data_IF_549650060572
#
_entry.id   IF_549650060572
#
_cell.length_a   1.000
_cell.length_b   1.000
_cell.length_c   1.000
_cell.angle_alpha   90.00
_cell.angle_beta   90.00
_cell.angle_gamma   90.00
#
_symmetry.space_group_name_H-M   'P 1'
#
loop_
_entity.id
_entity.type
_entity.pdbx_description
1 polymer ?
#
# COMPACT_ATOMS: atom_id res chain seq x y z
N UNK A 1 -12.69 18.98 -18.46
CA UNK A 1 -11.20 18.41 -18.69
C UNK A 1 -10.62 18.23 -17.22
N UNK A 2 -10.72 17.19 -16.40
CA UNK A 2 -10.98 16.87 -14.91
C UNK A 2 -9.68 16.10 -15.05
N UNK A 3 -8.39 16.67 -14.69
CA UNK A 3 -7.29 15.40 -14.11
C UNK A 3 -7.69 15.35 -12.68
N UNK A 4 -7.47 14.23 -12.73
CA UNK A 4 -7.66 13.66 -11.67
C UNK A 4 -6.09 13.54 -11.06
N UNK A 5 -5.86 14.32 -9.96
CA UNK A 5 -4.61 14.16 -8.99
C UNK A 5 -4.37 12.66 -8.50
N UNK A 6 -3.32 12.20 -8.88
CA UNK A 6 -2.89 10.61 -7.82
C UNK A 6 -2.36 11.23 -6.61
N UNK A 7 -2.61 11.09 -5.20
CA UNK A 7 -2.41 10.63 -4.14
C UNK A 7 -1.63 9.49 -3.48
N UNK A 8 0.02 9.87 -4.19
CA UNK A 8 0.58 8.49 -3.28
C UNK A 8 0.91 9.03 -1.49
N UNK A 9 0.32 8.06 -1.09
CA UNK A 9 0.84 8.38 0.46
C UNK A 9 0.84 6.20 0.49
N UNK A 10 2.03 5.88 0.46
CA UNK A 10 2.15 4.27 1.01
C UNK A 10 0.84 3.40 0.88
N UNK A 11 1.10 2.69 0.10
CA UNK A 11 0.58 1.53 -1.22
C UNK A 11 -1.05 1.79 -0.91
N UNK A 12 -1.65 2.87 -1.52
CA UNK A 12 -2.69 3.12 -1.68
C UNK A 12 -3.05 2.64 -3.16
N UNK A 13 -2.85 2.09 -3.38
CA UNK A 13 -3.04 1.49 -4.95
C UNK A 13 -4.39 2.56 -5.81
N UNK A 14 -3.38 3.70 -6.52
CA UNK A 14 -4.23 4.49 -7.15
C UNK A 14 -5.39 3.52 -7.71
N UNK A 15 -6.08 3.88 -7.46
CA UNK A 15 -7.36 3.83 -8.44
C UNK A 15 -7.50 4.40 -9.68
N UNK A 16 -6.38 3.89 -10.57
CA UNK A 16 -6.47 4.19 -11.70
C UNK A 16 -8.07 4.55 -12.06
N UNK A 17 -8.28 6.32 -12.51
CA UNK A 17 -9.53 5.83 -13.19
C UNK A 17 -8.62 6.27 -14.81
N UNK A 18 -9.43 5.29 -15.23
CA UNK A 18 -9.13 5.08 -16.65
C UNK A 18 -9.50 5.81 -17.48
N UNK A 19 -8.62 7.11 -17.65
CA UNK A 19 -8.76 7.76 -18.72
C UNK A 19 -9.03 7.25 -20.04
N UNK A 20 -10.01 7.21 -21.28
CA UNK A 20 -10.12 6.92 -22.85
C UNK A 20 -8.45 7.10 -23.04
N UNK A 21 -8.22 6.01 -24.18
CA UNK A 21 -7.00 5.77 -25.44
C UNK A 21 -6.22 7.46 -24.66
N UNK A 22 -5.40 7.18 -23.91
CA UNK A 22 -4.67 8.13 -24.30
C UNK A 22 -3.16 7.43 -24.54
N UNK A 23 -1.70 7.75 -25.63
CA UNK A 23 -1.04 7.05 -25.40
C UNK A 23 -0.57 6.50 -24.82
N UNK A 24 0.77 5.21 -24.25
CA UNK A 24 1.84 4.63 -23.69
C UNK A 24 2.38 5.71 -22.88
N UNK A 25 1.82 5.68 -21.29
CA UNK A 25 2.27 6.60 -20.52
C UNK A 25 3.49 6.15 -19.73
N UNK A 26 4.42 6.81 -19.33
CA UNK A 26 5.62 6.41 -18.58
C UNK A 26 5.58 7.29 -17.26
N UNK A 27 5.28 7.10 -15.68
CA UNK A 27 5.15 8.19 -15.01
C UNK A 27 5.96 7.84 -13.75
N UNK A 28 6.73 9.24 -12.57
CA UNK A 28 6.76 8.27 -11.69
C UNK A 28 6.64 9.29 -10.44
N UNK A 29 6.63 8.98 -9.61
CA UNK A 29 6.63 9.75 -8.21
C UNK A 29 7.53 9.53 -7.12
N UNK A 30 7.57 10.36 -6.13
CA UNK A 30 7.97 10.31 -5.25
C UNK A 30 7.66 11.08 -3.90
N UNK A 31 8.07 10.38 -3.05
CA UNK A 31 7.10 10.75 -1.35
C UNK A 31 8.20 10.77 -0.10
N UNK A 32 8.32 11.66 0.74
CA UNK A 32 8.56 11.81 1.39
C UNK A 32 7.42 11.75 2.80
N UNK A 33 7.69 10.82 3.66
CA UNK A 33 6.46 10.84 4.50
C UNK A 33 7.28 11.10 6.32
N UNK A 34 6.60 10.84 7.50
CA UNK A 34 6.95 11.03 8.76
C UNK A 34 7.30 9.27 9.39
N UNK A 35 6.35 8.63 8.29
CA UNK A 35 6.30 6.67 8.93
C UNK A 35 5.76 6.20 7.53
N UNK A 36 6.00 4.86 7.59
CA UNK A 36 5.12 3.87 6.38
C UNK A 36 5.05 3.18 7.05
N UNK A 37 3.43 3.23 6.66
CA UNK A 37 2.68 2.16 7.65
C UNK A 37 2.03 1.46 5.92
N UNK A 38 1.82 0.25 6.25
CA UNK A 38 1.44 -0.73 5.65
C UNK A 38 0.21 -1.57 6.56
N UNK A 39 -1.15 -1.81 5.73
CA UNK A 39 -2.18 -1.87 6.67
C UNK A 39 -2.24 -1.75 8.01
N UNK A 40 -2.04 -0.45 8.17
CA UNK A 40 -1.89 -0.21 9.57
C UNK A 40 -0.33 0.12 10.59
N UNK A 41 0.52 -0.83 10.12
CA UNK A 41 1.54 -1.43 10.72
C UNK A 41 2.75 -0.57 10.26
N UNK A 42 3.78 0.14 11.16
CA UNK A 42 4.28 0.58 10.91
C UNK A 42 5.97 -0.24 9.75
N UNK A 43 6.29 0.04 8.85
CA UNK A 43 7.67 -0.78 8.33
C UNK A 43 8.78 -0.49 8.48
N UNK A 44 8.85 0.68 10.12
CA UNK A 44 10.32 1.07 10.56
C UNK A 44 10.26 1.24 11.75
N UNK A 45 11.22 0.02 11.98
CA UNK A 45 11.54 -0.18 13.80
C UNK A 45 11.47 1.60 14.24
N UNK A 46 11.48 1.44 15.58
CA UNK A 46 11.31 2.68 16.60
C UNK A 46 10.38 3.26 16.84
N UNK A 47 9.20 3.48 16.16
CA UNK A 47 7.94 4.15 16.46
C UNK A 47 7.95 5.65 16.18
N UNK A 48 6.48 6.02 15.99
CA UNK A 48 7.09 7.62 16.01
C UNK A 48 7.31 8.45 14.99
N UNK A 49 8.68 9.06 15.01
CA UNK A 49 9.54 9.64 13.61
C UNK A 49 10.36 8.63 13.12
N UNK A 50 10.16 8.04 12.25
CA UNK A 50 11.07 7.24 11.19
C UNK A 50 10.39 7.50 9.67
N UNK A 51 11.44 8.63 9.24
CA UNK A 51 10.90 9.03 8.02
C UNK A 51 11.08 8.15 6.89
N UNK A 52 10.19 8.18 6.13
CA UNK A 52 10.25 7.35 4.80
C UNK A 52 10.60 7.76 3.48
N UNK A 53 11.40 7.66 2.49
CA UNK A 53 11.69 7.93 1.27
C UNK A 53 11.14 6.50 0.35
N UNK A 54 10.22 7.12 -0.82
CA UNK A 54 8.81 6.25 -1.53
C UNK A 54 9.21 6.26 -2.67
N UNK A 55 9.31 6.16 -3.56
CA UNK A 55 8.86 6.49 -4.94
C UNK A 55 8.78 4.84 -5.79
N UNK A 56 8.29 4.95 -6.92
CA UNK A 56 8.02 4.20 -8.30
C UNK A 56 8.06 4.63 -9.21
N UNK A 57 8.08 3.93 -10.63
CA UNK A 57 7.18 4.16 -11.89
C UNK A 57 6.83 3.53 -12.38
N UNK A 58 5.26 4.21 -13.31
CA UNK A 58 4.38 3.51 -14.08
C UNK A 58 4.88 3.40 -15.53
N UNK A 59 4.35 2.12 -16.30
CA UNK A 59 4.13 1.87 -17.62
C UNK A 59 3.12 1.57 -17.94
N UNK A 60 1.99 2.58 -18.63
CA UNK A 60 0.56 2.39 -18.84
C UNK A 60 0.26 2.44 -20.24
N UNK A 61 0.38 1.29 -20.86
CA UNK A 61 0.00 1.27 -22.15
C UNK A 61 -1.40 1.55 -22.80
N UNK A 62 -2.19 2.06 -23.86
CA UNK A 62 -3.58 2.10 -23.89
C UNK A 62 -4.27 1.12 -23.90
N UNK A 63 -3.65 -0.24 -23.99
CA UNK A 63 -4.63 -1.21 -23.95
C UNK A 63 -5.32 -1.31 -22.35
N UNK A 64 -5.31 -0.52 -21.38
CA UNK A 64 -5.42 -0.75 -19.49
C UNK A 64 -4.63 -2.02 -19.30
N UNK A 65 -3.74 -2.34 -20.14
CA UNK A 65 -2.22 -3.08 -18.79
C UNK A 65 -1.94 -2.28 -18.55
N UNK A 66 -1.48 -2.80 -17.39
CA UNK A 66 -0.32 -1.47 -16.40
C UNK A 66 1.07 -2.34 -15.94
N UNK A 67 2.36 -2.26 -15.69
CA UNK A 67 3.36 -2.55 -15.16
C UNK A 67 4.30 -1.08 -14.39
N UNK A 68 4.44 -1.90 -13.24
CA UNK A 68 4.87 -0.86 -12.33
C UNK A 68 6.19 -1.46 -11.46
N UNK A 69 6.56 0.08 -10.68
CA UNK A 69 7.69 -0.64 -9.50
C UNK A 69 7.96 0.71 -8.59
N UNK A 70 7.45 -0.05 -7.24
CA UNK A 70 7.93 0.66 -6.22
C UNK A 70 8.74 0.29 -4.91
N UNK A 71 9.42 1.59 -4.97
CA UNK A 71 10.62 0.83 -3.41
C UNK A 71 10.43 2.04 -2.12
N UNK A 72 10.75 1.64 -0.47
CA UNK A 72 10.54 2.45 0.28
C UNK A 72 12.24 1.76 0.77
N UNK A 73 12.42 2.79 1.98
CA UNK A 73 13.30 1.91 3.18
C UNK A 73 12.15 1.58 3.69
N UNK A 74 12.54 0.51 4.56
CA UNK A 74 12.08 -0.11 5.50
C UNK A 74 13.31 -0.61 6.53
N UNK A 75 12.83 -0.46 8.22
CA UNK A 75 13.64 -1.46 8.89
C UNK A 75 13.17 -2.66 9.77
N UNK A 76 13.52 -3.68 9.44
CA UNK A 76 12.56 -5.14 10.29
C UNK A 76 13.48 -6.29 9.44
N UNK A 77 13.87 -6.83 10.49
CA UNK A 77 14.54 -8.03 10.78
C UNK A 77 15.22 -8.68 9.69
N UNK A 78 16.37 -7.07 9.08
CA UNK A 78 17.72 -7.55 8.31
C UNK A 78 16.83 -7.00 7.23
N UNK A 79 16.11 -6.25 6.70
CA UNK A 79 15.32 -5.78 5.38
C UNK A 79 15.55 -4.02 5.50
N UNK A 80 16.37 -3.91 5.17
CA UNK A 80 16.91 -2.37 4.92
C UNK A 80 15.89 -0.96 3.64
N UNK A 81 15.94 -2.20 2.76
CA UNK A 81 15.04 -1.69 1.65
C UNK A 81 13.68 -2.47 1.01
N UNK A 82 12.42 -2.08 0.32
CA UNK A 82 11.60 -3.16 0.19
C UNK A 82 11.22 -2.43 -1.57
N UNK A 83 10.94 -3.41 -2.15
CA UNK A 83 11.53 -3.07 -4.13
C UNK A 83 10.29 -4.17 -4.29
N UNK A 84 8.93 -3.88 -4.88
CA UNK A 84 8.31 -4.22 -5.54
C UNK A 84 8.02 -4.39 -7.07
N UNK A 85 7.35 -4.63 -7.67
CA UNK A 85 6.77 -5.21 -9.04
C UNK A 85 5.78 -5.53 -8.99
N UNK A 86 4.57 -4.74 -10.06
CA UNK A 86 3.40 -5.23 -9.71
C UNK A 86 3.05 -4.97 -11.55
N UNK A 87 1.43 -5.48 -11.72
CA UNK A 87 1.46 -4.95 -13.26
C UNK A 87 -0.28 -5.67 -13.00
N UNK A 88 -1.45 -5.61 -13.90
CA UNK A 88 -2.74 -5.37 -14.03
C UNK A 88 -3.25 -5.03 -15.04
N UNK A 89 -4.53 -5.55 -14.95
CA UNK A 89 -5.74 -4.86 -16.07
C UNK A 89 -7.07 -4.06 -15.36
N UNK A 90 -7.11 -2.91 -15.87
CA UNK A 90 -7.81 -2.34 -15.45
C UNK A 90 -8.72 -1.58 -16.53
N UNK A 91 -10.38 -1.63 -16.29
CA UNK A 91 -10.95 -0.68 -17.14
C UNK A 91 -12.00 -0.06 -16.83
N UNK A 92 -13.04 0.61 -17.44
CA UNK A 92 -14.49 0.90 -17.01
C UNK A 92 -15.13 -0.15 -17.07
N UNK A 93 -16.54 -0.65 -17.35
CA UNK A 93 -17.39 -1.06 -17.41
C UNK A 93 -18.85 0.10 -17.63
N UNK A 94 -18.83 1.25 -17.10
CA UNK A 94 -19.31 2.33 -17.73
C UNK A 94 -18.93 3.97 -16.74
N UNK A 95 -19.73 4.84 -17.17
CA UNK A 95 -18.72 6.00 -16.76
C UNK A 95 -19.16 6.29 -14.77
N UNK A 96 -19.42 5.34 -14.38
CA UNK A 96 -19.54 5.32 -13.08
C UNK A 96 -19.02 4.11 -12.22
N UNK A 97 -18.49 2.92 -12.95
CA UNK A 97 -17.85 1.74 -12.38
C UNK A 97 -16.95 1.42 -12.97
N UNK A 98 -15.71 1.27 -12.49
CA UNK A 98 -14.90 0.31 -12.63
C UNK A 98 -14.40 -0.50 -11.85
N UNK A 99 -13.17 -1.31 -12.76
CA UNK A 99 -12.65 -2.48 -12.22
C UNK A 99 -10.99 -3.01 -12.36
N UNK A 100 -10.14 -3.06 -11.51
CA UNK A 100 -8.74 -3.55 -11.20
C UNK A 100 -8.86 -4.84 -11.16
N UNK A 101 -8.05 -5.66 -11.86
CA UNK A 101 -7.36 -7.28 -11.37
C UNK A 101 -5.80 -7.22 -11.73
N UNK A 102 -4.65 -7.90 -10.85
CA UNK A 102 -3.21 -7.87 -10.86
C UNK A 102 -2.87 -8.88 -9.91
N UNK A 103 -1.46 -8.34 -9.79
CA UNK A 103 -0.67 -9.31 -9.05
C UNK A 103 0.17 -7.99 -8.14
N UNK A 104 0.98 -8.05 -7.03
CA UNK A 104 2.17 -7.71 -6.15
C UNK A 104 2.77 -8.78 -6.09
N UNK A 105 4.21 -8.49 -6.40
CA UNK A 105 5.52 -8.82 -5.74
C UNK A 105 6.12 -7.99 -5.12
N UNK A 106 6.57 -8.12 -3.49
CA UNK A 106 7.32 -7.74 -2.43
C UNK A 106 8.40 -8.12 -2.21
N UNK A 107 9.51 -7.66 -2.23
CA UNK A 107 10.89 -7.79 -2.45
C UNK A 107 11.54 -7.51 -1.51
N UNK A 108 12.28 -7.87 -0.51
CA UNK A 108 13.20 -7.43 0.42
C UNK A 108 14.78 -7.66 -0.13
N UNK A 109 15.47 -7.52 -0.86
CA UNK A 109 16.85 -7.56 -1.22
C UNK A 109 17.61 -7.54 -0.47
N UNK A 110 18.05 -7.38 1.13
CA UNK A 110 18.79 -7.49 1.78
C UNK A 110 17.81 -8.14 3.06
N UNK A 111 17.08 -8.93 3.05
CA UNK A 111 16.81 -9.74 4.41
C UNK A 111 17.52 -10.75 4.74
N UNK A 112 18.59 -10.87 4.33
CA UNK A 112 19.61 -11.81 4.38
C UNK A 112 19.66 -13.48 4.10
N UNK A 113 18.50 -13.64 3.22
CA UNK A 113 18.19 -14.55 2.64
C UNK A 113 19.16 -14.44 1.14
N UNK A 114 20.61 -14.45 1.20
CA UNK A 114 21.82 -14.30 0.23
C UNK A 114 21.02 -15.83 -0.95
N UNK A 115 21.01 -15.61 -1.95
CA UNK A 115 21.05 -16.58 -3.17
C UNK A 115 22.17 -17.88 -2.45
N UNK A 116 22.38 -17.89 -1.34
CA UNK A 116 24.12 -18.74 -0.70
C UNK A 116 23.47 -19.28 0.37
N UNK A 117 22.25 -19.83 0.14
CA UNK A 117 22.06 -21.57 1.61
C UNK A 117 22.56 -21.21 2.82
N UNK A 118 22.08 -19.90 3.51
CA UNK A 118 21.45 -20.24 4.93
C UNK A 118 20.25 -21.31 5.18
N UNK A 119 20.20 -21.80 4.93
CA UNK A 119 19.03 -22.64 5.03
C UNK A 119 18.15 -22.58 6.59
N UNK A 120 18.42 -21.28 6.72
CA UNK A 120 17.66 -20.90 8.23
C UNK A 120 16.80 -19.88 8.56
N UNK A 121 16.87 -18.70 7.33
CA UNK A 121 16.06 -17.43 7.53
C UNK A 121 15.11 -17.93 6.34
N UNK A 122 14.03 -17.48 6.89
CA UNK A 122 12.71 -17.27 6.44
C UNK A 122 12.72 -16.66 4.93
N UNK A 123 12.49 -16.22 4.08
CA UNK A 123 12.15 -15.59 2.70
C UNK A 123 10.97 -14.68 3.25
N UNK A 124 11.36 -13.29 3.40
CA UNK A 124 10.59 -12.09 3.44
C UNK A 124 9.42 -11.87 2.50
N UNK A 125 10.43 -12.47 1.10
CA UNK A 125 9.62 -12.08 -0.07
C UNK A 125 7.92 -12.77 -0.51
N UNK A 126 7.52 -11.81 -1.02
CA UNK A 126 6.06 -12.93 -1.35
C UNK A 126 5.31 -12.18 -2.33
N UNK A 127 3.96 -12.96 -2.89
CA UNK A 127 3.29 -12.29 -3.93
C UNK A 127 1.58 -12.32 -3.51
N UNK A 128 1.24 -11.17 -4.00
CA UNK A 128 -0.34 -11.19 -3.53
C UNK A 128 -0.73 -11.17 -5.09
N UNK A 129 -2.17 -11.43 -5.49
CA UNK A 129 -3.35 -11.72 -6.27
C UNK A 129 -4.19 -10.76 -5.86
N UNK A 130 -4.95 -9.99 -6.62
CA UNK A 130 -5.45 -8.57 -6.21
C UNK A 130 -6.79 -8.26 -7.30
N UNK A 131 -7.67 -8.23 -6.42
CA UNK A 131 -8.73 -7.32 -7.50
C UNK A 131 -10.12 -6.73 -6.82
N UNK A 132 -10.00 -5.57 -7.40
CA UNK A 132 -11.10 -4.63 -7.11
C UNK A 132 -12.33 -4.05 -7.60
N UNK A 133 -13.08 -3.15 -7.63
CA UNK A 133 -14.11 -2.55 -8.19
C UNK A 133 -14.70 -1.21 -7.60
N UNK A 134 -14.62 0.12 -8.29
CA UNK A 134 -15.05 1.14 -8.06
C UNK A 134 -16.54 1.71 -8.09
N UNK A 135 -16.99 2.22 -7.51
CA UNK A 135 -18.10 2.95 -7.90
C UNK A 135 -18.22 3.87 -6.95
N UNK A 136 -18.82 5.41 -7.92
CA UNK A 136 -18.85 6.45 -6.94
C UNK A 136 -17.94 6.83 -6.24
N UNK A 137 -17.16 6.51 -5.99
CA UNK A 137 -15.94 7.07 -4.93
C UNK A 137 -16.12 5.72 -4.07
N UNK A 138 -16.66 5.26 -3.89
CA UNK A 138 -16.08 3.98 -3.53
C UNK A 138 -15.45 2.41 -3.79
N UNK A 139 -14.42 1.92 -3.53
CA UNK A 139 -13.50 0.86 -4.07
C UNK A 139 -13.94 -0.09 -2.93
N UNK A 140 -13.95 -1.24 -3.73
CA UNK A 140 -14.00 -2.36 -2.62
C UNK A 140 -13.48 -3.69 -2.87
N UNK A 141 -12.33 -3.89 -2.65
CA UNK A 141 -10.90 -4.85 -2.86
C UNK A 141 -10.93 -5.73 -1.55
N UNK A 142 -9.96 -7.19 -2.81
CA UNK A 142 -9.58 -8.30 -2.08
C UNK A 142 -8.10 -8.39 -2.81
N UNK A 143 -6.91 -8.50 -1.30
CA UNK A 143 -5.97 -9.34 -1.50
C UNK A 143 -5.94 -10.83 -1.45
N UNK A 144 -5.30 -11.73 -1.98
CA UNK A 144 -5.06 -12.93 -1.36
C UNK A 144 -3.29 -13.07 -1.99
N UNK A 145 -2.37 -13.70 -0.51
CA UNK A 145 -1.19 -14.72 -0.99
C UNK A 145 -1.58 -15.99 -0.45
N UNK A 146 -0.60 -16.82 -1.35
CA UNK A 146 -1.24 -18.64 -0.98
C UNK A 146 0.08 -19.02 -0.12
N UNK A 147 0.62 -18.04 0.22
CA UNK A 147 2.05 -17.75 1.16
C UNK A 147 2.94 -16.52 1.19
N UNK A 148 1.98 -15.75 2.48
CA UNK A 148 2.38 -14.45 2.87
C UNK A 148 3.35 -14.40 3.44
N UNK A 149 3.95 -13.05 3.67
CA UNK A 149 5.43 -12.60 4.27
C UNK A 149 5.95 -13.47 5.61
N UNK A 150 6.89 -13.65 5.31
CA UNK A 150 7.73 -14.97 6.22
C UNK A 150 7.17 -16.55 6.16
N UNK A 151 6.89 -16.96 4.94
CA UNK A 151 6.22 -18.17 4.98
C UNK A 151 5.02 -18.14 6.04
N UNK A 152 4.07 -17.32 6.28
CA UNK A 152 2.85 -17.29 7.11
C UNK A 152 1.68 -18.39 6.39
N UNK A 153 2.27 -18.81 5.35
CA UNK A 153 0.77 -19.58 4.55
C UNK A 153 -0.31 -18.54 3.68
N UNK A 154 -1.89 -18.85 3.49
CA UNK A 154 -2.46 -18.73 3.03
C UNK A 154 -2.87 -16.97 4.10
N UNK A 155 -3.26 -16.08 3.05
CA UNK A 155 -3.23 -14.65 3.72
C UNK A 155 -4.58 -14.26 2.98
N UNK A 156 -5.47 -13.40 3.42
CA UNK A 156 -6.33 -12.63 2.61
C UNK A 156 -6.70 -10.94 3.15
N UNK A 157 -6.66 -10.40 2.65
CA UNK A 157 -7.13 -8.64 2.63
C UNK A 157 -8.12 -8.27 2.06
N UNK A 158 -9.25 -7.71 3.04
CA UNK A 158 -10.60 -7.41 2.51
C UNK A 158 -10.61 -5.63 2.86
N UNK A 159 -10.85 -5.14 1.51
CA UNK A 159 -10.58 -3.54 2.05
C UNK A 159 -11.80 -2.60 1.47
N UNK A 160 -12.52 -1.79 2.10
CA UNK A 160 -13.44 -0.73 1.51
C UNK A 160 -12.64 0.96 1.58
N UNK A 161 -12.92 1.37 0.72
CA UNK A 161 -12.47 3.08 0.54
C UNK A 161 -13.13 4.06 -0.05
N UNK A 162 -13.43 4.68 0.17
CA UNK A 162 -14.07 5.99 0.09
C UNK A 162 -13.34 7.45 -0.38
N UNK A 163 -13.70 8.13 -1.11
CA UNK A 163 -12.97 9.33 -1.73
C UNK A 163 -13.58 10.59 -2.14
N UNK A 164 -13.12 11.68 -1.77
CA UNK A 164 -14.42 12.79 -2.23
C UNK A 164 -13.73 13.85 -2.04
N UNK A 165 -13.17 14.93 -3.01
CA UNK A 165 -12.84 16.39 -3.35
C UNK A 165 -14.01 17.06 -2.26
N UNK A 166 -13.76 17.95 -1.26
CA UNK A 166 -14.07 18.97 -0.87
C UNK A 166 -13.53 20.55 -1.34
N UNK A 167 -14.84 21.43 -1.63
CA UNK A 167 -14.46 22.40 -1.94
C UNK A 167 -13.45 22.84 -3.22
N UNK A 168 -13.41 21.42 -4.38
CA UNK A 168 -12.04 21.51 -5.23
C UNK A 168 -10.78 21.49 -5.23
N UNK A 169 -10.60 21.48 -3.72
CA UNK A 169 -9.37 22.09 -3.51
C UNK A 169 -8.47 20.97 -2.38
N UNK A 170 -9.52 19.96 -1.26
CA UNK A 170 -9.23 19.04 -0.42
C UNK A 170 -9.65 18.01 -0.85
N UNK A 171 -8.90 16.98 -1.29
CA UNK A 171 -9.42 15.57 -1.36
C UNK A 171 -9.30 15.01 0.31
N UNK A 172 -10.56 13.98 0.88
CA UNK A 172 -10.69 13.51 1.80
C UNK A 172 -10.77 11.82 1.55
N UNK A 173 -10.45 11.03 2.19
CA UNK A 173 -10.33 9.76 1.97
C UNK A 173 -10.24 8.71 3.33
N UNK A 174 -11.25 7.91 3.47
CA UNK A 174 -11.35 7.08 4.35
C UNK A 174 -11.20 5.87 4.12
N UNK A 175 -10.34 4.66 4.86
CA UNK A 175 -10.09 3.05 4.48
C UNK A 175 -10.33 2.39 5.78
N UNK A 176 -10.59 1.51 5.82
CA UNK A 176 -10.95 0.33 5.93
C UNK A 176 -10.82 -1.19 5.58
N UNK A 177 -9.89 -2.19 6.68
CA UNK A 177 -9.56 -3.16 5.84
C UNK A 177 -9.08 -3.96 7.27
N UNK A 178 -9.51 -5.99 6.54
CA UNK A 178 -9.85 -6.35 7.65
C UNK A 178 -8.29 -7.78 6.94
N UNK A 179 -7.81 -8.27 7.50
CA UNK A 179 -6.82 -9.14 7.33
C UNK A 179 -6.57 -10.18 8.32
N UNK A 180 -6.80 -11.55 7.11
CA UNK A 180 -7.17 -12.88 7.86
C UNK A 180 -5.77 -13.51 7.39
N UNK A 181 -4.79 -14.54 8.34
CA UNK A 181 -4.07 -15.16 8.42
C UNK A 181 -4.26 -16.91 8.16
N UNK A 182 -3.67 -17.71 7.71
CA UNK A 182 -4.04 -19.09 7.91
C UNK A 182 -3.24 -19.48 9.45
N UNK A 183 -2.11 -19.24 9.67
CA UNK A 183 -1.14 -19.46 11.11
C UNK A 183 -1.41 -18.00 12.26
N UNK A 184 -2.07 -18.25 13.39
CA UNK A 184 -1.76 -17.58 14.58
C UNK A 184 -0.64 -17.48 14.80
N UNK A 185 0.53 -17.91 14.17
CA UNK A 185 2.33 -17.56 14.90
C UNK A 185 2.59 -16.29 14.83
N UNK A 186 1.58 -15.66 13.51
CA UNK A 186 2.13 -14.08 13.03
C UNK A 186 1.64 -13.24 13.94
N UNK A 187 0.46 -13.05 14.48
CA UNK A 187 -0.17 -11.98 15.75
C UNK A 187 0.23 -12.82 17.17
N UNK A 188 0.70 -13.66 17.55
CA UNK A 188 0.78 -13.59 19.24
C UNK A 188 -0.61 -14.61 19.42
N UNK A 189 -1.22 -15.57 18.58
CA UNK A 189 -2.05 -15.90 18.70
C UNK A 189 -3.21 -16.05 18.11
N UNK A 190 -3.56 -14.30 17.50
CA UNK A 190 -4.53 -13.73 16.61
C UNK A 190 -4.27 -14.35 15.20
N UNK A 191 -5.45 -14.41 14.74
CA UNK A 191 -5.52 -14.41 12.85
C UNK A 191 -6.28 -13.84 11.85
N UNK A 192 -6.01 -12.50 12.28
CA UNK A 192 -6.90 -11.26 11.95
C UNK A 192 -6.62 -9.91 12.47
N UNK A 193 -6.76 -9.38 11.81
CA UNK A 193 -6.41 -7.57 12.28
C UNK A 193 -7.10 -7.10 11.40
N UNK A 194 -7.58 -5.61 12.13
CA UNK A 194 -8.19 -4.49 11.26
C UNK A 194 -7.51 -3.42 11.17
N UNK A 195 -7.31 -2.85 9.96
CA UNK A 195 -6.88 -1.01 9.92
C UNK A 195 -7.85 -0.51 9.71
N UNK A 196 -7.36 0.71 10.01
CA UNK A 196 -8.12 2.36 8.97
C UNK A 196 -7.19 3.29 9.09
N UNK A 197 -7.62 3.95 7.75
CA UNK A 197 -6.96 5.73 7.75
C UNK A 197 -8.23 6.25 7.13
N UNK A 198 -7.54 7.59 8.05
CA UNK A 198 -8.44 8.56 7.32
C UNK A 198 -7.42 9.67 6.84
N UNK A 199 -7.95 10.49 5.95
CA UNK A 199 -7.01 11.21 5.57
C UNK A 199 -7.55 12.76 4.57
N UNK A 200 -6.60 13.73 4.54
CA UNK A 200 -6.79 14.58 3.62
C UNK A 200 -5.94 15.35 3.14
N UNK A 201 -5.75 15.59 1.54
CA UNK A 201 -5.05 16.14 0.77
C UNK A 201 -4.90 17.19 -0.04
N UNK A 202 -4.22 18.13 -0.14
CA UNK A 202 -4.17 19.75 -0.38
C UNK A 202 -2.82 19.39 -1.76
N UNK A 203 -2.81 19.71 -3.05
CA UNK A 203 -2.36 20.05 -4.41
C UNK A 203 -1.83 21.84 -3.70
N UNK A 204 -0.44 21.59 -3.97
CA UNK A 204 0.19 23.38 -3.66
C UNK A 204 1.79 23.04 -3.65
N UNK A 205 2.29 24.37 -3.84
CA UNK A 205 3.47 24.06 -4.71
C UNK A 205 4.03 22.94 -5.49
N UNK A 206 3.44 22.49 -6.38
CA UNK A 206 4.03 21.54 -7.21
C UNK A 206 4.09 20.25 -6.65
N UNK A 207 3.94 20.00 -5.47
CA UNK A 207 3.55 18.72 -4.74
C UNK A 207 1.77 18.54 -3.88
N UNK A 208 2.18 17.65 -3.99
CA UNK A 208 0.50 17.32 -2.97
C UNK A 208 1.37 16.54 -1.28
N UNK A 209 0.34 18.01 -0.11
CA UNK A 209 0.88 17.70 0.83
C UNK A 209 -0.92 16.97 1.87
N UNK A 210 -0.32 16.01 2.39
CA UNK A 210 -1.24 15.06 3.01
C UNK A 210 -0.91 14.58 4.46
N UNK A 211 -1.78 14.88 5.16
CA UNK A 211 -2.11 14.30 6.73
C UNK A 211 -3.03 12.92 6.81
N UNK A 212 -2.52 12.06 7.33
CA UNK A 212 -3.68 10.63 7.69
C UNK A 212 -3.51 10.40 8.81
N UNK A 213 -4.72 9.90 9.81
CA UNK A 213 -4.75 9.23 10.98
C UNK A 213 -4.51 8.01 10.57
N UNK A 214 -3.79 6.97 10.69
CA UNK A 214 -3.83 5.28 10.58
C UNK A 214 -3.69 4.80 11.97
N UNK A 215 -4.73 3.71 12.38
CA UNK A 215 -4.94 2.60 13.17
C UNK A 215 -4.88 1.44 13.10
N UNK A 216 -4.73 0.90 13.87
CA UNK A 216 -4.77 -1.14 14.05
C UNK A 216 -6.21 -1.45 15.25
N UNK A 217 -5.90 -2.42 15.21
CA UNK A 217 -6.95 -2.64 16.33
C UNK A 217 -5.87 -4.08 17.33
N UNK A 218 -4.30 -3.76 16.73
CA UNK A 218 -3.65 -4.39 17.76
C UNK A 218 -3.28 -3.96 19.09
N UNK A 219 -3.28 -4.78 20.20
CA UNK A 219 -2.63 -3.48 21.22
C UNK A 219 -1.85 -3.70 22.31
N UNK A 220 -1.00 -4.99 21.85
CA UNK A 220 -0.09 -5.52 22.48
C UNK A 220 1.20 -5.93 21.83
N UNK A 221 2.28 -6.15 22.53
CA UNK A 221 3.35 -6.25 21.78
C UNK A 221 3.70 -7.65 21.00
N UNK A 222 2.68 -8.50 22.06
CA UNK A 222 3.12 -10.24 21.08
C UNK A 222 2.23 -10.15 19.82
N UNK A 223 1.71 -9.08 19.87
CA UNK A 223 0.15 -9.09 18.18
C UNK A 223 1.33 -7.84 17.38
N UNK A 224 2.21 -7.31 17.97
CA UNK A 224 2.99 -6.39 17.04
C UNK A 224 4.38 -6.76 17.15
N UNK A 225 4.83 -7.94 16.57
CA UNK A 225 6.14 -8.10 16.66
C UNK A 225 6.98 -7.93 17.62
N UNK A 226 6.66 -7.75 18.88
CA UNK A 226 7.20 -7.77 20.09
C UNK A 226 7.70 -6.25 20.23
N UNK A 227 6.72 -5.05 19.74
CA UNK A 227 7.07 -3.64 20.13
C UNK A 227 5.68 -3.24 19.19
N UNK A 228 4.55 -2.80 20.68
CA UNK A 228 3.37 -2.36 20.15
C UNK A 228 3.24 -0.88 19.02
N UNK A 229 4.32 0.11 19.96
CA UNK A 229 4.65 0.81 18.86
C UNK A 229 4.19 0.99 17.59
N UNK A 230 5.02 -0.08 17.09
CA UNK A 230 4.20 -0.11 15.13
C UNK A 230 3.11 -0.87 14.53
N UNK A 231 2.26 -0.46 15.84
CA UNK A 231 1.22 -0.86 15.11
C UNK A 231 -0.02 0.27 16.54
N UNK A 232 0.53 0.85 16.91
CA UNK A 232 -0.02 2.39 17.91
C UNK A 232 -0.69 3.15 16.51
N UNK A 233 -2.04 4.09 17.38
CA UNK A 233 -2.57 4.88 15.78
C UNK A 233 -1.73 6.27 16.03
N UNK A 234 -1.21 6.89 14.64
CA UNK A 234 -0.43 8.02 14.74
C UNK A 234 -0.93 8.62 13.38
N UNK A 235 -0.43 9.58 13.42
CA UNK A 235 -0.76 10.53 12.33
C UNK A 235 0.49 10.98 11.66
N UNK A 236 0.49 10.55 10.10
CA UNK A 236 1.48 10.46 9.22
C UNK A 236 1.49 11.62 8.57
N UNK A 237 2.55 12.60 8.37
CA UNK A 237 2.55 13.30 7.44
C UNK A 237 3.60 12.97 6.20
N UNK A 238 2.69 13.76 4.99
CA UNK A 238 3.52 13.14 3.65
C UNK A 238 4.11 14.28 2.67
N UNK A 239 4.67 14.75 1.88
CA UNK A 239 4.85 15.20 0.75
C UNK A 239 5.36 14.62 -0.65
N UNK A 240 4.25 14.51 -1.33
CA UNK A 240 4.55 13.63 -2.60
C UNK A 240 4.61 14.63 -3.73
N UNK A 241 5.27 14.18 -5.15
CA UNK A 241 5.72 14.59 -6.48
C UNK A 241 5.32 13.92 -7.47
N UNK A 242 4.74 13.78 -8.68
CA UNK A 242 4.78 13.38 -9.91
C UNK A 242 5.61 13.74 -10.55
N UNK A 243 6.47 12.65 -11.34
CA UNK A 243 7.19 13.06 -12.31
C UNK A 243 6.55 13.33 -13.99
#
# INVERSE_FOLDING_TARGET
MNKFASIGVGLLLLGSAVAAQAADTLSGNVTLATDYRFRGISQLEGGGWSPAIQGGFDWKPASGFYLGTWASNVNFSGGDIEVDLYGGYGNKINDTVSYDFGFYYYGYPNDGHNFNQNENKLNLAYYEYYGDISFMGVKLGVNYSPDYFAETGDFSYWYAEYSTKIADKVTVAAHYGYNKFDQKRFLGNRDYYSDWKVSAAIDGLGVTWTLAYVATNLDSDQECFGDKDLCEATAVFSISKAL
#
